data_IF_035297329517
#
_entry.id   IF_035297329517
#
_cell.length_a   1.000
_cell.length_b   1.000
_cell.length_c   1.000
_cell.angle_alpha   90.00
_cell.angle_beta   90.00
_cell.angle_gamma   90.00
#
_symmetry.space_group_name_H-M   'P 1'
#
loop_
_entity.id
_entity.type
_entity.pdbx_description
1 polymer ?
#
# COMPACT_ATOMS: atom_id res chain seq x y z
N UNK A 1 8.17 -6.60 -2.12
CA UNK A 1 8.69 -7.98 -2.32
C UNK A 1 7.79 -8.19 -3.55
N UNK A 2 7.51 -7.28 -4.72
CA UNK A 2 6.53 -7.59 -5.99
C UNK A 2 6.72 -9.04 -6.26
N UNK A 3 7.97 -9.63 -6.62
CA UNK A 3 7.84 -10.93 -6.93
C UNK A 3 7.56 -12.45 -5.98
N UNK A 4 7.50 -11.73 -4.91
CA UNK A 4 7.48 -13.25 -3.88
C UNK A 4 6.40 -14.10 -3.81
N UNK A 5 5.30 -13.32 -4.47
CA UNK A 5 4.09 -14.58 -4.34
C UNK A 5 4.18 -15.22 -5.85
N UNK A 6 4.61 -14.59 -6.60
CA UNK A 6 4.70 -16.26 -7.94
C UNK A 6 5.74 -17.09 -7.21
N UNK A 7 6.78 -16.51 -6.82
CA UNK A 7 7.71 -17.71 -6.31
C UNK A 7 7.78 -18.18 -5.09
N UNK A 8 6.72 -18.01 -4.20
CA UNK A 8 5.97 -18.78 -3.17
C UNK A 8 5.24 -20.05 -4.02
N UNK A 9 4.39 -19.40 -4.94
CA UNK A 9 3.28 -20.19 -5.76
C UNK A 9 4.61 -22.01 -6.35
N UNK A 10 5.40 -21.31 -7.11
CA UNK A 10 6.32 -22.14 -7.85
C UNK A 10 6.34 -23.27 -6.71
N UNK A 11 7.05 -22.91 -5.36
CA UNK A 11 7.47 -23.88 -4.63
C UNK A 11 5.82 -24.17 -3.64
N UNK A 12 5.15 -23.70 -3.73
CA UNK A 12 4.13 -24.17 -2.95
C UNK A 12 2.72 -23.95 -4.00
N UNK A 13 2.09 -24.60 -4.93
CA UNK A 13 1.07 -24.48 -5.36
C UNK A 13 0.12 -23.88 -4.82
N UNK A 14 -0.51 -24.47 -3.31
CA UNK A 14 -1.93 -24.25 -3.41
C UNK A 14 -1.99 -23.44 -1.99
N UNK A 15 -0.63 -22.42 -1.18
CA UNK A 15 -0.88 -21.61 -0.51
C UNK A 15 -1.96 -20.25 -0.73
N UNK A 16 -2.64 -19.60 0.15
CA UNK A 16 -3.65 -18.51 0.19
C UNK A 16 -2.50 -17.49 0.49
N UNK A 17 -2.43 -16.69 -0.59
CA UNK A 17 -1.40 -15.24 -0.35
C UNK A 17 -1.92 -14.00 -0.75
N UNK A 18 -1.94 -13.27 0.17
CA UNK A 18 -2.23 -11.98 0.41
C UNK A 18 -1.01 -11.09 -0.09
N UNK A 19 -1.21 -10.15 -0.82
CA UNK A 19 -0.22 -9.42 -1.56
C UNK A 19 -0.90 -7.92 -0.79
N UNK A 20 -0.12 -6.39 -0.34
CA UNK A 20 -0.52 -5.34 -0.03
C UNK A 20 0.25 -4.34 -0.59
N UNK A 21 0.30 -3.13 -1.65
CA UNK A 21 0.99 -2.10 -2.07
C UNK A 21 0.85 -1.21 -0.81
N UNK A 22 1.65 -0.87 0.16
CA UNK A 22 1.64 0.66 0.69
C UNK A 22 2.05 1.80 0.19
N UNK A 23 2.76 1.75 -1.13
CA UNK A 23 2.89 3.14 -1.95
C UNK A 23 1.93 3.08 -2.84
N UNK A 24 2.41 4.37 -3.47
CA UNK A 24 1.09 4.43 -4.88
C UNK A 24 1.82 3.26 -5.31
N UNK A 25 0.51 2.97 -6.29
CA UNK A 25 0.91 2.23 -7.61
C UNK A 25 1.01 3.00 -9.32
N UNK A 26 2.14 3.55 -10.08
CA UNK A 26 1.90 4.72 -10.39
C UNK A 26 1.47 4.27 -12.21
N UNK A 27 1.16 5.35 -12.71
CA UNK A 27 0.10 5.17 -14.07
C UNK A 27 1.20 4.29 -14.79
N UNK A 28 0.10 3.69 -15.70
CA UNK A 28 0.80 3.06 -16.75
C UNK A 28 1.90 3.82 -17.94
N UNK A 29 1.94 4.90 -18.05
CA UNK A 29 2.47 5.64 -18.90
C UNK A 29 4.22 5.80 -17.96
N UNK A 30 4.14 5.90 -16.64
CA UNK A 30 5.29 5.80 -15.83
C UNK A 30 5.11 4.55 -15.85
N UNK A 31 5.00 3.44 -14.97
CA UNK A 31 5.07 2.06 -15.38
C UNK A 31 5.45 1.39 -16.13
N UNK A 32 5.43 1.69 -17.51
CA UNK A 32 5.45 0.96 -18.75
C UNK A 32 7.02 0.91 -19.28
N UNK A 33 8.09 2.43 -18.17
CA UNK A 33 9.14 2.88 -18.69
C UNK A 33 10.64 1.88 -17.53
N UNK A 34 9.65 1.10 -16.59
CA UNK A 34 10.46 -0.13 -15.93
C UNK A 34 10.94 -1.22 -17.05
N UNK A 35 11.97 -1.73 -17.54
CA UNK A 35 12.93 -2.73 -17.93
C UNK A 35 11.92 -4.14 -17.71
N UNK A 36 11.62 -4.64 -16.45
CA UNK A 36 11.19 -5.52 -15.84
C UNK A 36 9.54 -5.69 -15.58
N UNK A 37 8.78 -4.75 -16.33
CA UNK A 37 7.31 -4.34 -16.18
C UNK A 37 6.64 -5.36 -16.06
N UNK A 38 7.02 -6.00 -16.70
CA UNK A 38 6.47 -7.98 -16.89
C UNK A 38 5.97 -8.51 -15.57
N UNK A 39 7.59 -8.61 -15.67
CA UNK A 39 7.94 -9.27 -14.33
C UNK A 39 7.52 -9.10 -13.21
N UNK A 40 7.30 -7.83 -12.85
CA UNK A 40 7.03 -7.29 -11.92
C UNK A 40 5.55 -7.42 -11.95
N UNK A 41 4.32 -7.23 -12.83
CA UNK A 41 2.77 -7.49 -13.02
C UNK A 41 2.90 -9.03 -12.74
N UNK A 42 3.43 -9.63 -13.16
CA UNK A 42 3.22 -11.73 -13.07
C UNK A 42 3.60 -11.70 -11.41
N UNK A 43 4.89 -11.25 -11.06
CA UNK A 43 5.17 -11.75 -9.73
C UNK A 43 3.93 -11.25 -8.80
N UNK A 44 3.07 -9.98 -8.88
CA UNK A 44 1.83 -9.95 -8.26
C UNK A 44 0.68 -10.54 -8.23
N UNK A 45 0.61 -11.19 -9.25
CA UNK A 45 -0.59 -11.62 -10.29
C UNK A 45 -0.20 -13.13 -9.33
N UNK A 46 0.87 -13.94 -8.89
CA UNK A 46 1.28 -14.96 -7.66
C UNK A 46 0.55 -14.87 -6.51
N UNK A 47 -0.24 -13.55 -6.20
CA UNK A 47 -1.58 -13.49 -4.99
C UNK A 47 -2.56 -14.31 -5.46
N UNK A 48 -3.71 -14.15 -4.51
CA UNK A 48 -4.98 -14.55 -4.65
C UNK A 48 -5.87 -13.19 -4.87
N UNK A 49 -5.25 -12.15 -3.37
CA UNK A 49 -5.70 -11.08 -3.05
C UNK A 49 -4.00 -10.18 -2.91
N UNK A 50 -4.58 -8.95 -4.56
CA UNK A 50 -4.02 -7.68 -4.38
C UNK A 50 -4.85 -6.63 -3.81
N UNK A 51 -4.20 -5.93 -2.48
CA UNK A 51 -4.54 -4.92 -1.93
C UNK A 51 -4.21 -3.58 -2.23
N UNK A 52 -4.60 -2.70 -2.70
CA UNK A 52 -3.91 -1.18 -2.87
C UNK A 52 -4.56 -0.41 -1.66
N UNK A 53 -4.43 0.69 -1.12
CA UNK A 53 -5.01 2.31 -0.48
C UNK A 53 -6.44 2.75 -1.03
N UNK A 54 -6.21 3.05 -2.13
CA UNK A 54 -6.72 3.78 -2.73
C UNK A 54 -7.72 3.07 -3.88
N UNK A 55 -8.34 3.75 -4.75
CA UNK A 55 -9.30 3.08 -6.16
C UNK A 55 -8.19 3.90 -7.31
N UNK A 56 -7.35 5.06 -6.66
CA UNK A 56 -6.65 5.51 -8.00
C UNK A 56 -5.48 4.10 -8.48
N UNK A 57 -5.08 4.08 -7.47
CA UNK A 57 -3.71 3.28 -7.44
C UNK A 57 -4.01 1.48 -8.16
N UNK A 58 -5.25 1.18 -7.70
CA UNK A 58 -5.64 0.09 -7.79
C UNK A 58 -5.67 0.36 -9.68
N UNK A 59 -6.55 1.17 -9.91
CA UNK A 59 -7.35 1.43 -11.80
C UNK A 59 -6.04 1.71 -12.16
N UNK A 60 -4.86 2.19 -11.69
CA UNK A 60 -3.40 1.83 -12.11
C UNK A 60 -3.11 0.67 -12.64
N UNK A 61 -3.01 0.17 -11.72
CA UNK A 61 -2.68 -1.45 -11.22
C UNK A 61 -3.55 -2.13 -12.48
N UNK A 62 -4.80 -2.13 -12.87
CA UNK A 62 -5.79 -2.84 -13.64
C UNK A 62 -4.86 -1.84 -15.01
N UNK A 63 -4.94 -0.68 -15.32
CA UNK A 63 -4.61 -0.29 -16.40
C UNK A 63 -3.01 -0.84 -17.28
N UNK A 64 -2.45 -1.00 -16.37
CA UNK A 64 -1.04 -1.90 -16.51
C UNK A 64 -1.12 -3.14 -16.79
N UNK A 65 -2.03 -3.79 -16.24
CA UNK A 65 -2.51 -5.31 -16.40
C UNK A 65 -2.59 -5.38 -17.94
N UNK A 66 -3.83 -4.37 -18.01
CA UNK A 66 -4.40 -4.69 -19.38
C UNK A 66 -3.70 -4.37 -20.90
N UNK A 67 -2.49 -3.29 -20.60
CA UNK A 67 -1.83 -2.56 -21.53
C UNK A 67 -0.09 -3.70 -22.15
N UNK A 68 0.32 -4.19 -20.72
CA UNK A 68 1.18 -4.96 -20.63
C UNK A 68 0.64 -6.60 -21.07
N UNK A 69 0.25 -7.00 -19.97
CA UNK A 69 -0.03 -8.40 -19.88
C UNK A 69 -1.48 -8.83 -20.62
N UNK A 70 -2.52 -8.11 -21.07
CA UNK A 70 -3.33 -8.39 -21.84
C UNK A 70 -4.33 -9.05 -20.72
N UNK A 71 -4.36 -8.52 -19.95
CA UNK A 71 -5.19 -9.37 -18.82
C UNK A 71 -6.25 -7.85 -18.47
N UNK A 72 -7.51 -8.75 -18.67
CA UNK A 72 -8.76 -8.03 -18.62
C UNK A 72 -9.00 -8.03 -16.60
N UNK A 73 -9.63 -7.15 -15.85
CA UNK A 73 -10.22 -6.67 -14.43
C UNK A 73 -11.95 -6.68 -15.02
N UNK A 74 -12.79 -8.39 -14.59
CA UNK A 74 -13.81 -8.20 -14.66
C UNK A 74 -14.41 -8.28 -13.34
N UNK A 75 -14.96 -7.35 -12.64
CA UNK A 75 -15.66 -7.44 -11.35
C UNK A 75 -14.71 -7.38 -10.48
N UNK A 76 -13.63 -7.12 -9.90
CA UNK A 76 -12.54 -6.81 -9.13
C UNK A 76 -11.37 -8.39 -8.97
N UNK A 77 -11.97 -8.77 -10.61
CA UNK A 77 -11.00 -10.18 -10.53
C UNK A 77 -10.29 -10.23 -11.88
N UNK A 78 -9.06 -10.83 -11.95
CA UNK A 78 -7.96 -10.94 -13.12
C UNK A 78 -7.84 -12.64 -13.36
N UNK A 79 -8.08 -13.01 -14.40
CA UNK A 79 -8.04 -14.10 -14.41
C UNK A 79 -6.58 -14.88 -15.04
N UNK A 80 -5.97 -15.75 -13.96
CA UNK A 80 -4.66 -16.14 -13.99
C UNK A 80 -4.41 -17.26 -14.47
N UNK A 81 -4.22 -18.07 -15.68
CA UNK A 81 -4.80 -19.42 -15.99
C UNK A 81 -6.40 -19.89 -15.07
N UNK A 82 -6.29 -21.13 -14.23
CA UNK A 82 -7.30 -21.07 -13.87
C UNK A 82 -7.81 -20.25 -12.54
N UNK A 83 -6.90 -19.60 -12.36
CA UNK A 83 -7.13 -18.76 -10.94
C UNK A 83 -7.64 -17.73 -11.18
N UNK A 84 -8.69 -17.02 -10.07
CA UNK A 84 -9.17 -15.60 -10.62
C UNK A 84 -8.17 -14.92 -9.35
N UNK A 85 -7.80 -13.82 -9.62
CA UNK A 85 -6.88 -13.05 -8.52
C UNK A 85 -7.79 -11.65 -7.73
N UNK A 86 -8.00 -11.68 -6.82
CA UNK A 86 -8.92 -10.20 -6.68
C UNK A 86 -8.27 -9.34 -6.54
N UNK A 87 -8.62 -7.85 -7.19
CA UNK A 87 -7.91 -6.56 -6.90
C UNK A 87 -9.00 -6.01 -6.40
N UNK A 88 -8.42 -5.65 -5.19
CA UNK A 88 -9.35 -4.52 -3.81
C UNK A 88 -8.70 -3.26 -3.20
N UNK A 89 -9.15 -2.49 -2.99
CA UNK A 89 -8.80 -1.58 -2.06
C UNK A 89 -9.35 -1.41 -0.29
N UNK A 90 -8.28 -0.85 0.26
CA UNK A 90 -8.25 -1.20 1.55
C UNK A 90 -7.57 -0.10 2.58
N UNK A 91 -8.41 1.06 2.65
CA UNK A 91 -7.29 2.47 3.07
C UNK A 91 -7.10 1.76 4.77
N UNK A 92 -5.95 2.08 4.90
CA UNK A 92 -5.09 1.54 6.13
C UNK A 92 -5.58 2.88 7.25
N UNK A 93 -6.03 2.18 8.50
CA UNK A 93 -6.35 3.15 9.53
C UNK A 93 -4.84 3.16 10.82
N UNK A 94 -5.57 3.55 11.81
CA UNK A 94 -4.53 3.44 12.82
C UNK A 94 -5.05 2.80 14.06
N UNK A 95 -4.27 2.66 15.27
CA UNK A 95 -4.84 1.74 16.23
C UNK A 95 -5.22 2.74 16.82
N UNK A 96 -6.90 3.65 16.79
CA UNK A 96 -7.80 4.69 17.46
C UNK A 96 -7.23 4.61 19.19
N UNK A 97 -7.74 3.59 19.24
CA UNK A 97 -7.32 2.90 21.09
C UNK A 97 -6.15 3.29 21.94
N UNK A 98 -5.47 3.11 20.82
CA UNK A 98 -3.65 2.99 21.43
C UNK A 98 -3.25 4.64 21.13
N UNK A 99 -3.69 5.47 20.42
CA UNK A 99 -3.05 7.17 19.98
C UNK A 99 -4.10 7.45 21.08
N UNK A 100 -5.30 7.43 21.08
CA UNK A 100 -6.60 8.52 21.65
C UNK A 100 -6.59 8.29 23.04
N UNK A 101 -5.40 7.30 24.21
CA UNK A 101 -5.07 7.63 25.42
C UNK A 101 -4.00 8.00 25.48
N UNK A 102 -3.19 7.63 24.87
CA UNK A 102 -1.69 8.28 24.95
C UNK A 102 -1.55 9.65 25.58
N UNK A 103 -2.39 10.59 25.32
CA UNK A 103 -2.16 12.18 26.06
C UNK A 103 -2.25 11.54 27.55
N UNK A 104 -3.16 10.97 28.04
CA UNK A 104 -3.74 10.90 29.51
C UNK A 104 -2.10 10.16 30.19
N UNK A 105 -0.97 9.70 29.23
CA UNK A 105 0.18 9.43 29.89
C UNK A 105 1.00 10.36 30.96
N UNK A 106 0.85 10.50 32.41
CA UNK A 106 1.78 10.79 32.67
C UNK A 106 3.07 11.95 32.61
N UNK A 107 4.14 10.72 31.66
CA UNK A 107 4.89 11.50 31.04
C UNK A 107 4.62 12.38 30.13
N UNK A 108 4.12 12.01 29.65
CA UNK A 108 2.74 13.05 27.88
C UNK A 108 2.19 14.23 28.86
N UNK A 109 1.85 14.13 29.90
CA UNK A 109 1.66 15.49 30.10
C UNK A 109 2.24 16.64 30.97
N UNK A 110 3.21 15.68 31.57
CA UNK A 110 4.63 16.55 31.81
C UNK A 110 5.20 17.32 30.69
N UNK A 111 5.43 16.08 29.51
CA UNK A 111 6.19 17.11 28.15
C UNK A 111 5.24 17.99 27.12
N UNK A 112 3.51 18.00 28.06
CA UNK A 112 2.77 19.14 27.31
C UNK A 112 2.97 20.20 27.94
N UNK A 113 3.36 20.11 29.41
CA UNK A 113 3.37 21.83 30.33
C UNK A 113 4.62 22.49 30.32
N UNK A 114 5.92 21.59 29.97
CA UNK A 114 7.04 22.26 29.56
C UNK A 114 7.34 22.50 28.45
N UNK A 115 6.55 22.03 27.20
CA UNK A 115 6.53 22.59 25.98
C UNK A 115 5.52 23.81 26.12
N UNK A 116 4.18 23.99 26.66
CA UNK A 116 3.65 24.90 26.65
C UNK A 116 4.15 26.51 27.44
N UNK A 117 5.43 25.95 28.45
CA UNK A 117 5.83 27.00 28.98
C UNK A 117 6.87 27.34 27.93
N UNK A 118 7.70 26.57 27.68
CA UNK A 118 8.95 26.70 26.60
C UNK A 118 7.65 27.57 25.81
N UNK A 119 6.82 27.63 25.09
CA UNK A 119 6.35 28.33 23.89
C UNK A 119 6.04 29.84 24.30
N UNK A 120 5.46 30.04 25.33
CA UNK A 120 4.39 31.46 25.95
C UNK A 120 3.42 31.91 24.56
N UNK A 121 3.70 32.68 24.46
CA UNK A 121 2.38 33.80 23.86
C UNK A 121 2.21 33.00 21.78
N UNK A 122 3.49 32.88 21.99
CA UNK A 122 3.74 32.26 20.21
C UNK A 122 2.92 30.70 20.09
N UNK A 123 2.83 30.89 18.75
CA UNK A 123 2.33 29.62 18.00
C UNK A 123 3.29 28.56 17.74
N UNK A 124 3.16 27.32 17.84
CA UNK A 124 4.11 25.89 17.28
C UNK A 124 3.37 25.50 16.22
N UNK A 125 3.82 25.32 15.25
CA UNK A 125 3.79 24.45 14.46
C UNK A 125 4.43 23.62 14.11
N UNK A 126 3.99 22.01 13.82
CA UNK A 126 4.22 21.00 14.12
C UNK A 126 4.17 20.28 12.94
N UNK A 127 5.27 19.57 12.27
CA UNK A 127 5.34 18.65 10.88
C UNK A 127 5.74 17.30 11.67
N UNK A 128 5.65 15.95 11.04
CA UNK A 128 6.01 14.98 11.74
C UNK A 128 6.44 14.12 10.10
N UNK A 129 7.29 14.47 9.54
CA UNK A 129 7.06 13.62 8.59
C UNK A 129 8.61 13.17 8.04
N UNK A 130 8.72 12.43 7.09
CA UNK A 130 10.53 11.62 6.60
C UNK A 130 10.70 12.93 5.70
N UNK A 131 12.31 13.02 6.01
CA UNK A 131 12.95 13.56 5.26
C UNK A 131 12.23 12.83 3.54
N UNK A 132 11.99 12.74 2.74
CA UNK A 132 11.60 12.72 1.10
C UNK A 132 11.23 13.22 0.12
N UNK A 133 11.54 13.35 -0.91
CA UNK A 133 10.98 14.52 -1.87
C UNK A 133 9.28 14.09 -2.21
N UNK A 134 8.82 13.09 -1.54
CA UNK A 134 7.56 12.86 -1.71
C UNK A 134 6.14 13.46 -1.49
#
# INVERSE_FOLDING_TARGET
>A
LMLLPAMVREIAPDPSIGFFLHIPFPSYELFRTLPWREEILSGMLGADLIGFHSFSYARHFNSALLRILGLENEFGRVAVDERPVKVDTFPLGVNVNRFGSAHELPEVQQRIEDLMEQKGDRKIVLSVDRLDFT
#
